data_IF_120503969893
#
_entry.id   IF_120503969893
#
_cell.length_a   1.000
_cell.length_b   1.000
_cell.length_c   1.000
_cell.angle_alpha   90.00
_cell.angle_beta   90.00
_cell.angle_gamma   90.00
#
_symmetry.space_group_name_H-M   'P 1'
#
loop_
_entity.id
_entity.type
_entity.pdbx_description
1 polymer ?
#
# COMPACT_ATOMS: atom_id res chain seq x y z
N UNK A 1 -21.25 7.20 -9.62
CA UNK A 1 -20.39 6.49 -8.04
C UNK A 1 -19.09 7.00 -8.34
N UNK A 2 -18.60 7.72 -7.41
CA UNK A 2 -17.08 8.60 -7.05
C UNK A 2 -16.86 7.61 -6.29
N UNK A 3 -15.23 7.21 -6.53
CA UNK A 3 -14.54 5.87 -5.65
C UNK A 3 -14.12 6.44 -4.90
N UNK A 4 -13.77 7.82 -4.48
CA UNK A 4 -13.02 8.71 -3.72
C UNK A 4 -14.09 8.68 -2.45
N UNK A 5 -15.63 8.72 -2.30
CA UNK A 5 -16.17 8.92 -1.85
C UNK A 5 -16.44 7.42 -0.42
N UNK A 6 -15.80 6.53 -1.11
CA UNK A 6 -15.98 5.40 -0.68
C UNK A 6 -15.32 5.05 1.08
N UNK A 7 -16.06 4.57 2.33
CA UNK A 7 -15.66 4.73 3.38
C UNK A 7 -14.30 3.92 3.40
N UNK A 8 -13.22 4.58 4.53
CA UNK A 8 -12.11 3.68 4.78
C UNK A 8 -10.75 3.93 4.27
N UNK A 9 -9.28 3.34 3.79
CA UNK A 9 -8.39 4.21 3.56
C UNK A 9 -8.35 3.40 2.25
N UNK A 10 -9.30 3.34 1.23
CA UNK A 10 -8.96 2.77 -0.06
C UNK A 10 -8.08 3.16 -0.58
N UNK A 11 -7.24 4.11 -0.86
CA UNK A 11 -6.25 4.57 -1.18
C UNK A 11 -5.17 3.64 -0.39
N UNK A 12 -4.53 3.47 0.61
CA UNK A 12 -3.46 2.68 0.98
C UNK A 12 -3.76 1.39 0.45
N UNK A 13 -4.70 0.53 0.32
CA UNK A 13 -4.72 -0.76 0.23
C UNK A 13 -5.10 -1.18 -1.31
N UNK A 14 -5.15 0.65 -2.32
CA UNK A 14 -4.31 0.44 -3.66
C UNK A 14 -3.29 0.06 -3.58
N UNK A 15 -2.36 1.29 -3.13
CA UNK A 15 -1.26 1.32 -2.93
C UNK A 15 -0.26 0.08 -2.17
N UNK A 16 -0.90 -0.44 -1.90
CA UNK A 16 -0.26 -1.77 -1.26
C UNK A 16 -0.69 -2.96 -1.95
N UNK A 17 -1.01 -2.87 -3.24
CA UNK A 17 -1.43 -3.69 -4.10
C UNK A 17 -2.76 -4.95 -3.63
N UNK A 18 -3.70 -4.58 -2.76
CA UNK A 18 -4.74 -5.24 -2.03
C UNK A 18 -5.51 -5.59 -3.55
N UNK A 19 -6.89 -6.15 -3.27
CA UNK A 19 -7.79 -6.12 -4.19
C UNK A 19 -9.09 -6.06 -3.53
N UNK A 20 -9.86 -5.28 -4.60
CA UNK A 20 -11.31 -4.92 -3.72
C UNK A 20 -11.89 -5.87 -3.98
N UNK A 21 -12.89 -6.59 -2.77
CA UNK A 21 -14.16 -7.61 -3.15
C UNK A 21 -15.21 -6.70 -2.89
N UNK A 22 -16.01 -6.70 -3.90
CA UNK A 22 -18.03 -6.16 -4.04
C UNK A 22 -18.84 -7.24 -3.26
N UNK A 23 -19.62 -6.81 -2.59
CA UNK A 23 -20.71 -7.64 -2.67
C UNK A 23 -21.57 -8.18 -3.74
N UNK A 24 -21.72 -7.08 -4.52
CA UNK A 24 -22.53 -7.50 -5.79
C UNK A 24 -21.78 -6.45 -6.96
N UNK A 25 -21.76 -7.25 -8.33
CA UNK A 25 -20.81 -6.33 -9.13
C UNK A 25 -21.59 -5.04 -9.40
N UNK A 26 -22.52 -4.79 -9.13
CA UNK A 26 -23.21 -2.94 -9.46
C UNK A 26 -22.33 -2.38 -8.14
N UNK A 27 -22.21 -2.97 -6.82
CA UNK A 27 -21.84 -1.82 -6.08
C UNK A 27 -20.68 -0.98 -5.87
N UNK A 28 -20.66 0.07 -5.81
CA UNK A 28 -19.68 1.13 -6.18
C UNK A 28 -18.27 0.99 -5.30
N UNK A 29 -18.44 0.48 -4.11
CA UNK A 29 -17.27 0.34 -2.83
C UNK A 29 -16.96 -0.97 -2.34
N UNK A 30 -15.70 -1.65 -2.69
CA UNK A 30 -16.22 -2.44 -2.19
C UNK A 30 -16.84 -2.74 -1.06
N UNK A 31 -17.13 -4.10 -0.61
CA UNK A 31 -17.22 -4.24 1.04
C UNK A 31 -16.26 -4.82 1.59
N UNK A 32 -15.09 -5.39 1.13
CA UNK A 32 -13.68 -5.69 1.62
C UNK A 32 -12.34 -6.19 0.98
N UNK A 33 -11.52 -5.67 1.17
CA UNK A 33 -9.95 -6.00 1.03
C UNK A 33 -9.64 -7.19 0.77
N UNK A 34 -9.23 -8.01 -0.13
CA UNK A 34 -8.18 -9.07 0.10
C UNK A 34 -6.70 -8.58 -0.08
N UNK A 35 -5.86 -8.95 1.22
CA UNK A 35 -4.34 -8.16 0.91
C UNK A 35 -3.57 -9.90 1.05
N UNK A 36 -4.13 -10.70 1.27
CA UNK A 36 -3.48 -12.32 1.33
C UNK A 36 -1.75 -12.50 0.59
N UNK A 37 -1.68 -11.79 -0.29
CA UNK A 37 -0.14 -11.49 -1.17
C UNK A 37 0.44 -10.98 0.08
N UNK A 38 -0.30 -9.81 0.91
CA UNK A 38 1.15 -9.06 1.89
C UNK A 38 1.64 -10.27 2.52
N UNK A 39 1.28 -11.25 2.92
CA UNK A 39 1.25 -12.28 4.32
C UNK A 39 2.92 -12.82 3.60
N UNK A 40 2.72 -12.90 2.13
CA UNK A 40 4.42 -13.36 1.70
C UNK A 40 5.33 -12.78 1.08
N UNK A 41 5.42 -11.06 1.66
CA UNK A 41 6.10 -10.43 1.60
C UNK A 41 7.68 -10.51 1.76
N UNK A 42 8.31 -10.26 1.34
CA UNK A 42 9.89 -10.44 1.92
C UNK A 42 9.68 -9.01 2.41
N UNK A 43 10.44 -10.03 4.60
CA UNK A 43 10.57 -8.54 5.24
C UNK A 43 11.55 -7.65 5.45
N UNK A 44 12.52 -8.03 4.31
CA UNK A 44 13.50 -7.45 3.82
C UNK A 44 13.32 -6.02 2.80
N UNK A 45 12.05 -6.09 2.09
CA UNK A 45 12.02 -5.21 1.52
C UNK A 45 10.47 -4.18 1.69
N UNK A 46 10.30 -2.85 1.25
CA UNK A 46 9.19 -1.96 1.24
C UNK A 46 8.50 -2.09 -0.39
N UNK A 47 7.22 -1.76 0.23
CA UNK A 47 6.39 -1.45 -0.85
C UNK A 47 5.33 -0.22 -0.89
N UNK A 48 5.72 0.61 -2.04
CA UNK A 48 5.04 1.84 -1.87
C UNK A 48 4.68 2.34 -3.00
N UNK A 49 3.00 2.46 -3.52
CA UNK A 49 2.73 3.05 -4.83
C UNK A 49 2.88 1.73 -5.81
N UNK A 50 2.79 0.75 -5.02
CA UNK A 50 3.03 -0.38 -6.06
C UNK A 50 4.53 -0.76 -6.48
N UNK A 51 5.35 0.11 -6.00
CA UNK A 51 6.32 -0.02 -6.61
C UNK A 51 7.28 -0.99 -5.12
N UNK A 52 8.18 -2.07 -5.20
CA UNK A 52 8.95 -2.61 -4.67
C UNK A 52 10.34 -2.25 -4.50
N UNK A 53 10.81 -1.99 -3.31
CA UNK A 53 12.06 -1.39 -3.01
C UNK A 53 12.72 -1.90 -1.66
N UNK A 54 14.11 -1.90 -1.98
CA UNK A 54 15.34 -2.95 -1.08
C UNK A 54 15.52 -1.59 -0.11
N UNK A 55 16.23 -2.54 1.19
CA UNK A 55 16.74 -2.00 2.33
C UNK A 55 17.79 -0.83 0.91
N UNK A 56 18.03 0.54 1.94
CA UNK A 56 18.39 1.66 1.49
C UNK A 56 17.92 2.43 0.23
N UNK A 57 17.14 1.97 -0.64
CA UNK A 57 16.43 2.82 -1.60
C UNK A 57 15.78 3.65 -1.67
N UNK A 58 15.53 4.73 -2.42
CA UNK A 58 14.96 5.82 -2.07
C UNK A 58 13.52 5.77 -2.90
N UNK A 59 13.02 6.30 -2.24
CA UNK A 59 11.22 6.65 -2.78
C UNK A 59 11.48 7.52 -4.32
N UNK A 60 10.93 6.76 -5.33
CA UNK A 60 11.00 7.44 -6.18
C UNK A 60 10.58 9.02 -6.29
N UNK A 61 11.03 9.68 -7.48
CA UNK A 61 10.46 11.09 -7.41
C UNK A 61 9.44 10.97 -7.72
N UNK A 62 8.82 10.48 -8.39
CA UNK A 62 7.40 10.76 -8.71
C UNK A 62 6.33 10.49 -7.63
N UNK A 63 6.96 9.61 -6.89
CA UNK A 63 5.93 9.04 -5.53
C UNK A 63 6.17 10.22 -4.03
N UNK A 64 7.09 11.36 -4.36
CA UNK A 64 7.77 12.50 -3.58
C UNK A 64 6.55 12.68 -2.95
N UNK A 65 5.96 13.57 -4.08
CA UNK A 65 5.02 14.71 -3.34
C UNK A 65 5.65 15.41 -2.77
N UNK A 66 4.71 16.02 -1.42
CA UNK A 66 5.22 16.83 -0.42
C UNK A 66 6.17 16.37 0.38
N UNK A 67 6.78 15.07 0.47
CA UNK A 67 7.80 14.27 1.50
C UNK A 67 9.16 14.66 1.01
N UNK A 68 9.51 15.15 2.25
CA UNK A 68 10.96 14.43 2.12
C UNK A 68 11.51 13.59 1.57
N UNK A 69 12.65 13.49 1.28
CA UNK A 69 12.94 12.08 0.56
C UNK A 69 13.11 10.67 1.66
N UNK A 70 11.90 9.64 1.45
CA UNK A 70 11.55 8.44 1.84
C UNK A 70 12.63 7.57 1.16
N UNK A 71 13.22 6.75 2.59
CA UNK A 71 14.07 5.95 2.08
C UNK A 71 13.44 4.39 2.66
N UNK A 72 13.48 3.19 2.24
CA UNK A 72 13.41 1.92 2.42
C UNK A 72 14.28 1.81 3.66
N UNK A 73 13.96 1.53 5.13
CA UNK A 73 14.81 1.26 6.13
C UNK A 73 14.43 -0.34 6.60
N UNK A 74 15.06 -1.46 7.39
CA UNK A 74 15.31 -2.55 7.71
C UNK A 74 14.17 -1.87 9.22
N UNK A 75 13.52 -2.41 9.81
CA UNK A 75 13.30 -2.18 10.84
C UNK A 75 14.42 -3.37 12.00
N UNK A 76 15.25 -2.45 12.78
CA UNK A 76 15.64 -3.28 13.41
C UNK A 76 14.77 -3.19 14.51
N UNK A 77 14.85 -5.03 15.32
CA UNK A 77 13.91 -5.42 15.90
C UNK A 77 14.50 -4.71 17.56
N UNK A 78 15.15 -3.92 18.08
CA UNK A 78 15.85 -3.22 19.21
C UNK A 78 15.37 -1.98 19.36
N UNK A 79 14.21 -1.50 19.40
CA UNK A 79 13.72 0.08 19.69
C UNK A 79 12.45 -0.57 20.71
N UNK A 80 12.48 -0.34 21.64
CA UNK A 80 11.29 -0.28 22.63
C UNK A 80 10.02 0.50 22.68
#
# INVERSE_FOLDING_TARGET
>A
CEKKQCPGPARYYKEVGCQPVFKKPEDCCPHKWNCDHIKNRPKNKCHAYGTEYNVGDLLKKEDLGCRQRCACTQKNSDEP
#
